data_IF_247635003879
#
_entry.id   IF_247635003879
#
_cell.length_a   1.000
_cell.length_b   1.000
_cell.length_c   1.000
_cell.angle_alpha   90.00
_cell.angle_beta   90.00
_cell.angle_gamma   90.00
#
_symmetry.space_group_name_H-M   'P 1'
#
loop_
_entity.id
_entity.type
_entity.pdbx_description
1 polymer ?
#
# COMPACT_ATOMS: atom_id res chain seq x y z
N UNK A 1 -0.98 15.03 12.16
CA UNK A 1 -0.02 14.28 11.44
C UNK A 1 0.86 13.36 12.67
N UNK A 2 0.91 12.29 12.44
CA UNK A 2 1.67 11.52 13.51
C UNK A 2 2.53 11.51 13.12
N UNK A 3 4.08 11.67 13.69
CA UNK A 3 5.52 10.98 13.53
C UNK A 3 5.16 9.85 13.88
N UNK A 4 4.57 8.23 13.08
CA UNK A 4 4.82 7.42 13.67
C UNK A 4 5.30 6.33 12.46
N UNK A 5 5.37 5.17 12.73
CA UNK A 5 6.11 4.30 12.00
C UNK A 5 4.59 3.91 10.88
N UNK A 6 3.56 4.01 11.57
CA UNK A 6 2.39 3.90 11.06
C UNK A 6 2.00 2.86 9.85
N UNK A 7 1.69 3.11 8.76
CA UNK A 7 1.70 1.79 7.39
C UNK A 7 2.84 0.96 7.09
N UNK A 8 4.02 1.81 7.14
CA UNK A 8 5.48 0.97 7.09
C UNK A 8 5.02 -0.34 8.39
N UNK A 9 4.78 -0.04 9.17
CA UNK A 9 4.70 -1.52 10.56
C UNK A 9 3.33 -1.72 10.30
N UNK A 10 2.07 -1.65 9.52
CA UNK A 10 1.06 -2.84 9.45
C UNK A 10 -0.11 -1.82 10.38
N UNK A 11 0.48 -0.59 10.74
CA UNK A 11 -0.81 0.49 11.23
C UNK A 11 -1.41 0.82 10.66
N UNK A 12 -2.16 0.44 9.32
CA UNK A 12 -3.44 0.67 8.74
C UNK A 12 -4.07 0.16 9.66
N UNK A 13 -5.31 0.82 9.89
CA UNK A 13 -6.75 0.04 10.45
C UNK A 13 -7.52 0.04 9.11
N UNK A 14 -6.95 -1.42 8.47
CA UNK A 14 -7.56 -1.91 7.31
C UNK A 14 -7.20 -1.20 5.90
N UNK A 15 -7.50 -1.78 4.54
CA UNK A 15 -7.85 -1.11 3.50
C UNK A 15 -8.36 0.30 3.53
N UNK A 16 -7.79 1.75 3.88
CA UNK A 16 -8.87 2.69 3.44
C UNK A 16 -9.31 3.21 2.59
N UNK A 17 -9.52 2.13 1.58
CA UNK A 17 -10.37 2.02 0.25
C UNK A 17 -11.93 2.04 0.96
N UNK A 18 -12.18 2.73 0.89
CA UNK A 18 -14.18 2.59 1.14
C UNK A 18 -14.49 1.59 0.01
N UNK A 19 -14.75 0.72 0.54
CA UNK A 19 -15.28 -0.64 -0.19
C UNK A 19 -14.25 -1.47 -0.63
N UNK A 20 -13.10 -1.85 0.05
CA UNK A 20 -12.25 -2.44 -0.33
C UNK A 20 -12.37 -3.95 0.55
N UNK A 21 -12.93 -5.15 0.04
CA UNK A 21 -13.78 -6.52 0.64
C UNK A 21 -12.47 -7.65 0.92
N UNK A 22 -11.89 -7.86 2.36
CA UNK A 22 -10.54 -8.87 2.73
C UNK A 22 -10.78 -9.78 2.07
N UNK A 23 -9.77 -9.82 1.11
CA UNK A 23 -9.32 -11.26 -0.23
C UNK A 23 -9.43 -10.42 -1.48
N UNK A 24 -9.77 -9.34 -1.36
CA UNK A 24 -9.83 -9.01 -2.90
C UNK A 24 -8.70 -8.58 -3.52
N UNK A 25 -8.04 -9.24 -4.63
CA UNK A 25 -6.87 -8.55 -4.93
C UNK A 25 -7.05 -7.21 -5.11
N UNK A 26 -6.12 -6.28 -4.21
CA UNK A 26 -5.63 -4.72 -4.60
C UNK A 26 -4.00 -4.81 -4.92
N UNK A 27 -3.75 -3.51 -5.10
CA UNK A 27 -2.51 -2.79 -5.18
C UNK A 27 -2.10 -2.09 -4.66
N UNK A 28 -0.89 -1.90 -3.83
CA UNK A 28 -0.44 -0.89 -2.93
C UNK A 28 0.98 -0.58 -3.44
N UNK A 29 1.53 0.75 -4.43
CA UNK A 29 3.05 1.10 -4.12
C UNK A 29 2.89 1.69 -3.20
N UNK A 30 4.08 1.44 -2.49
CA UNK A 30 4.85 2.56 -1.26
C UNK A 30 6.59 2.64 -1.43
N UNK A 31 6.91 3.52 -0.83
CA UNK A 31 8.11 4.16 -0.49
C UNK A 31 8.84 3.69 0.59
N UNK A 32 8.32 2.54 1.13
CA UNK A 32 8.79 1.86 2.30
C UNK A 32 9.89 1.01 2.24
N UNK A 33 10.61 -0.01 3.09
CA UNK A 33 11.57 -0.81 2.78
C UNK A 33 10.80 -2.62 2.69
N UNK A 34 9.70 -2.58 3.11
CA UNK A 34 9.06 -4.09 3.38
C UNK A 34 8.10 -4.47 2.87
N UNK A 35 7.52 -5.38 2.13
CA UNK A 35 6.19 -5.58 1.26
C UNK A 35 5.51 -6.96 1.40
N UNK A 36 6.00 -7.82 2.77
CA UNK A 36 5.55 -8.92 2.86
C UNK A 36 4.01 -9.15 2.86
N UNK A 37 3.38 -10.02 2.38
CA UNK A 37 2.00 -10.07 2.72
C UNK A 37 1.22 -10.18 3.81
N UNK A 38 0.42 -9.58 4.15
CA UNK A 38 -0.06 -8.40 5.29
C UNK A 38 0.00 -7.55 6.15
N UNK A 39 1.48 -7.13 5.57
CA UNK A 39 1.86 -6.19 6.12
C UNK A 39 1.79 -4.70 6.37
N UNK A 40 0.74 -4.23 5.72
CA UNK A 40 0.24 -2.76 5.17
C UNK A 40 -0.55 -2.93 5.93
N UNK A 41 -1.48 -3.84 5.28
CA UNK A 41 -3.08 -3.63 5.58
C UNK A 41 -3.50 -4.96 6.54
N UNK A 42 -2.71 -5.94 6.50
CA UNK A 42 -3.60 -7.10 6.88
C UNK A 42 -3.91 -7.71 6.51
N UNK A 43 -4.04 -8.08 4.79
CA UNK A 43 -4.63 -8.45 3.75
C UNK A 43 -3.71 -9.28 2.72
N UNK A 44 -3.79 -10.56 2.64
CA UNK A 44 -3.14 -11.42 2.29
C UNK A 44 -3.20 -10.89 0.24
N UNK A 45 -4.02 -10.86 0.14
CA UNK A 45 -4.46 -10.93 -1.36
C UNK A 45 -3.75 -9.35 -2.17
N UNK A 46 -3.12 -8.32 -1.00
CA UNK A 46 -2.85 -7.44 -1.94
C UNK A 46 -1.66 -7.40 -2.01
N UNK A 47 -1.47 -7.24 -3.47
CA UNK A 47 0.21 -6.68 -3.74
C UNK A 47 1.14 -5.75 -3.51
N UNK A 48 1.89 -5.64 -2.41
CA UNK A 48 2.39 -4.44 -2.70
C UNK A 48 3.87 -4.17 -3.00
N UNK A 49 4.15 -3.28 -3.97
CA UNK A 49 5.32 -2.94 -4.04
C UNK A 49 6.20 -1.61 -3.56
N UNK A 50 7.60 -1.37 -3.62
CA UNK A 50 8.36 -0.88 -3.13
C UNK A 50 8.95 -0.50 -4.50
N UNK A 51 9.16 1.32 -4.19
CA UNK A 51 9.74 1.70 -5.37
C UNK A 51 10.17 3.46 -4.39
N UNK A 52 10.74 4.24 -5.67
CA UNK A 52 11.19 5.19 -5.02
C UNK A 52 9.87 6.45 -4.53
N UNK A 53 9.94 7.36 -3.83
CA UNK A 53 9.17 8.41 -3.38
C UNK A 53 8.62 9.06 -4.82
N UNK A 54 9.59 9.49 -5.90
CA UNK A 54 9.33 10.12 -6.87
C UNK A 54 8.28 9.14 -8.17
N UNK A 55 8.71 7.80 -7.88
CA UNK A 55 7.84 7.22 -8.52
C UNK A 55 6.62 7.17 -8.32
N UNK A 56 6.18 6.52 -6.79
CA UNK A 56 5.06 6.41 -5.83
C UNK A 56 4.19 7.63 -6.27
N UNK A 57 4.69 8.93 -6.15
CA UNK A 57 4.06 10.32 -6.62
C UNK A 57 3.61 10.06 -8.19
N UNK A 58 4.37 9.55 -9.10
CA UNK A 58 3.77 9.85 -10.47
C UNK A 58 2.71 8.25 -10.42
N UNK A 59 2.83 6.77 -10.02
CA UNK A 59 1.70 6.27 -9.90
C UNK A 59 0.82 6.58 -9.30
N UNK A 60 0.87 7.26 -7.99
CA UNK A 60 -0.84 7.90 -7.25
C UNK A 60 -0.96 8.84 -8.23
N UNK A 61 -0.28 9.69 -9.24
CA UNK A 61 -1.53 10.47 -10.44
C UNK A 61 -1.38 9.90 -11.41
N UNK A 62 -1.28 8.55 -11.61
CA UNK A 62 -1.64 7.64 -13.36
C UNK A 62 -2.87 7.11 -12.64
N UNK A 63 -3.09 6.88 -11.45
CA UNK A 63 -3.71 5.72 -11.25
C UNK A 63 -3.71 3.99 -11.19
N UNK A 64 -2.63 4.19 -12.04
CA UNK A 64 -2.66 2.12 -12.75
C UNK A 64 -0.58 1.92 -12.45
N UNK A 65 -0.19 0.79 -12.43
CA UNK A 65 0.97 0.41 -12.21
C UNK A 65 1.36 -0.02 -13.74
N UNK A 66 -0.17 -0.37 -14.18
CA UNK A 66 0.22 -0.93 -16.07
C UNK A 66 1.11 0.40 -17.04
N UNK A 67 2.03 -0.16 -17.41
CA UNK A 67 2.09 1.38 -18.70
C UNK A 67 2.42 0.36 -20.10
#
# INVERSE_FOLDING_TARGET
MANAWGPCFGAMGGSEETNHETGTPNVIVTSYNRNFPKRNDGDPSTLAFVTSPETVMALALAGTVGF
#
